data_IF_569647756791
#
_entry.id   IF_569647756791
#
_cell.length_a   1.000
_cell.length_b   1.000
_cell.length_c   1.000
_cell.angle_alpha   90.00
_cell.angle_beta   90.00
_cell.angle_gamma   90.00
#
_symmetry.space_group_name_H-M   'P 1'
#
loop_
_entity.id
_entity.type
_entity.pdbx_description
1 polymer ?
#
# COMPACT_ATOMS: atom_id res chain seq x y z
N UNK A 1 13.41 -6.29 -0.99
CA UNK A 1 13.07 -5.79 0.59
C UNK A 1 12.81 -6.69 1.93
N UNK A 2 11.39 -7.16 1.56
CA UNK A 2 10.38 -8.19 2.30
C UNK A 2 11.28 -9.31 3.07
N UNK A 3 11.73 -10.22 2.35
CA UNK A 3 12.52 -11.18 2.91
C UNK A 3 13.55 -10.73 3.22
N UNK A 4 15.05 -9.70 3.07
CA UNK A 4 15.67 -9.29 4.11
C UNK A 4 15.24 -8.27 5.68
N UNK A 5 14.20 -8.28 5.77
CA UNK A 5 13.69 -7.63 7.02
C UNK A 5 12.88 -8.76 7.75
N UNK A 6 12.37 -10.07 7.35
CA UNK A 6 11.59 -10.85 7.87
C UNK A 6 12.88 -12.11 7.96
N UNK A 7 12.27 -13.01 9.15
CA UNK A 7 12.87 -14.67 8.94
C UNK A 7 11.65 -15.78 8.76
N UNK A 8 10.40 -15.30 8.45
CA UNK A 8 9.28 -15.55 7.62
C UNK A 8 9.40 -15.90 6.45
N UNK A 9 8.64 -16.86 6.25
CA UNK A 9 8.38 -17.49 4.87
C UNK A 9 7.49 -16.40 3.76
N UNK A 10 8.26 -16.13 2.97
CA UNK A 10 7.81 -14.90 1.87
C UNK A 10 7.61 -15.63 0.93
N UNK A 11 6.64 -15.94 0.38
CA UNK A 11 5.61 -16.29 -0.62
C UNK A 11 5.40 -15.42 -1.95
N UNK A 12 6.17 -15.34 -2.97
CA UNK A 12 5.39 -14.29 -4.79
C UNK A 12 4.26 -15.45 -5.03
N UNK A 13 3.39 -14.42 -5.46
CA UNK A 13 2.18 -15.24 -6.02
C UNK A 13 2.09 -14.51 -7.21
N UNK A 14 1.68 -14.47 -8.41
CA UNK A 14 1.11 -13.83 -9.82
C UNK A 14 -0.08 -13.45 -9.56
N UNK A 15 -0.44 -12.05 -9.68
CA UNK A 15 -2.32 -11.65 -9.35
C UNK A 15 -3.42 -12.77 -9.93
N UNK A 16 -2.96 -14.06 -10.92
CA UNK A 16 -4.00 -14.36 -11.29
C UNK A 16 -3.61 -16.16 -11.32
N UNK A 17 -2.78 -16.32 -10.52
CA UNK A 17 -1.99 -17.84 -10.18
C UNK A 17 -2.98 -18.38 -9.38
N UNK A 18 -3.63 -17.74 -8.02
CA UNK A 18 -4.27 -18.79 -7.50
C UNK A 18 -6.05 -17.74 -7.72
N UNK A 19 -6.62 -19.22 -7.20
CA UNK A 19 -8.48 -18.23 -6.80
C UNK A 19 -8.36 -18.01 -5.50
N UNK A 20 -9.12 -17.17 -5.24
CA UNK A 20 -9.24 -16.98 -3.77
C UNK A 20 -9.29 -18.00 -2.72
N UNK A 21 -9.99 -18.86 -2.98
CA UNK A 21 -10.37 -20.62 -2.22
C UNK A 21 -8.77 -20.62 -1.84
N UNK A 22 -7.99 -21.13 -3.06
CA UNK A 22 -6.67 -21.70 -2.42
C UNK A 22 -5.73 -20.55 -1.98
N UNK A 23 -5.96 -19.37 -2.28
CA UNK A 23 -5.12 -18.45 -1.23
C UNK A 23 -5.70 -18.06 0.29
N UNK A 24 -7.26 -19.14 0.55
CA UNK A 24 -7.48 -18.63 1.68
C UNK A 24 -7.01 -19.99 2.43
N UNK A 25 -6.78 -21.39 1.55
CA UNK A 25 -6.10 -22.35 2.32
C UNK A 25 -4.65 -22.13 2.42
N UNK A 26 -4.07 -21.61 2.24
CA UNK A 26 -2.71 -21.04 2.44
C UNK A 26 -2.32 -20.24 3.62
N UNK A 27 -3.15 -20.05 4.22
CA UNK A 27 -3.49 -18.92 5.34
C UNK A 27 -2.30 -18.39 5.30
N UNK A 28 -1.81 -17.29 4.66
CA UNK A 28 -1.58 -15.91 4.85
C UNK A 28 -1.32 -15.02 6.15
N UNK A 29 -0.53 -15.15 6.72
CA UNK A 29 -0.51 -14.10 7.69
C UNK A 29 -0.87 -12.28 7.81
N UNK A 30 -0.40 -12.23 6.53
CA UNK A 30 -0.22 -10.70 6.01
C UNK A 30 -0.54 -10.73 4.12
N UNK A 31 -0.88 -10.11 3.42
CA UNK A 31 -1.05 -9.69 1.74
C UNK A 31 -0.05 -8.44 1.94
N UNK A 32 0.91 -8.17 0.78
CA UNK A 32 1.46 -7.05 0.66
C UNK A 32 1.09 -7.38 -1.05
N UNK A 33 0.45 -6.25 -1.93
CA UNK A 33 0.09 -6.14 -3.35
C UNK A 33 1.07 -4.84 -3.58
N UNK A 34 1.85 -5.53 -4.56
CA UNK A 34 3.04 -5.03 -5.33
C UNK A 34 2.48 -3.81 -6.14
N UNK A 35 3.94 -3.34 -6.43
CA UNK A 35 3.25 -2.36 -8.22
C UNK A 35 2.76 -3.21 -9.29
N UNK A 36 2.10 -2.34 -10.11
CA UNK A 36 2.06 -3.27 -11.64
C UNK A 36 1.26 -2.08 -12.12
N UNK A 37 1.61 -2.51 -13.50
CA UNK A 37 0.98 -1.75 -14.61
C UNK A 37 -0.61 -1.33 -14.75
N UNK A 38 -1.00 -0.49 -15.63
CA UNK A 38 -2.56 -0.55 -15.62
C UNK A 38 -3.81 -0.23 -14.56
N UNK A 39 -4.65 -0.47 -14.48
CA UNK A 39 -5.82 0.05 -13.59
C UNK A 39 -5.92 -1.34 -12.49
N UNK A 40 -6.70 -1.05 -11.52
CA UNK A 40 -6.70 -2.32 -10.18
C UNK A 40 -7.53 -2.96 -10.92
N UNK A 41 -8.67 -2.98 -11.40
CA UNK A 41 -9.37 -3.59 -11.95
C UNK A 41 -9.12 -4.75 -13.43
N UNK A 42 -7.94 -4.55 -14.03
CA UNK A 42 -7.19 -4.76 -15.09
C UNK A 42 -6.30 -5.75 -13.98
N UNK A 43 -5.92 -5.94 -12.91
CA UNK A 43 -4.88 -6.34 -12.16
C UNK A 43 -5.32 -8.13 -11.72
N UNK A 44 -6.31 -8.48 -12.41
CA UNK A 44 -6.35 -10.26 -12.45
C UNK A 44 -7.28 -10.46 -11.25
N UNK A 45 -6.92 -11.21 -10.09
CA UNK A 45 -7.46 -11.16 -8.96
C UNK A 45 -7.53 -10.41 -7.59
N UNK A 46 -6.74 -9.40 -8.19
CA UNK A 46 -6.41 -8.32 -7.03
C UNK A 46 -7.60 -7.92 -5.98
N UNK A 47 -8.43 -7.39 -6.91
CA UNK A 47 -9.67 -6.70 -6.01
C UNK A 47 -10.28 -7.79 -5.07
N UNK A 48 -10.46 -9.40 -5.87
CA UNK A 48 -11.09 -10.28 -5.02
C UNK A 48 -10.66 -10.73 -4.01
N UNK A 49 -8.83 -10.60 -3.69
CA UNK A 49 -7.99 -11.00 -2.64
C UNK A 49 -8.49 -9.54 -1.81
N UNK A 50 -8.70 -8.41 -1.81
CA UNK A 50 -8.70 -7.32 -1.00
C UNK A 50 -10.33 -7.86 -0.56
N UNK A 51 -11.30 -7.85 -1.00
CA UNK A 51 -12.68 -8.14 -0.66
C UNK A 51 -12.45 -9.34 0.35
N UNK A 52 -11.50 -10.36 -0.10
CA UNK A 52 -11.96 -11.64 0.78
C UNK A 52 -10.94 -11.32 2.13
N UNK A 53 -9.94 -10.72 2.24
CA UNK A 53 -9.17 -10.64 3.56
C UNK A 53 -9.40 -9.21 4.38
N UNK A 54 -9.83 -8.33 3.56
CA UNK A 54 -9.30 -6.97 4.38
C UNK A 54 -10.72 -7.41 5.52
N UNK A 55 -9.96 -7.14 6.78
CA UNK A 55 -10.91 -7.18 8.29
C UNK A 55 -10.14 -8.38 8.79
N UNK A 56 -9.19 -9.05 7.71
CA UNK A 56 -8.92 -10.65 9.03
C UNK A 56 -7.27 -10.70 8.66
N UNK A 57 -6.77 -10.00 7.95
CA UNK A 57 -5.47 -10.14 7.79
C UNK A 57 -4.71 -8.61 7.96
N UNK A 58 -3.76 -8.23 8.08
CA UNK A 58 -3.17 -7.18 8.06
C UNK A 58 -2.79 -6.76 6.13
N UNK A 59 -3.13 -5.57 5.54
CA UNK A 59 -2.95 -5.75 4.18
C UNK A 59 -2.14 -4.32 3.70
N UNK A 60 -1.03 -4.17 2.49
CA UNK A 60 -0.18 -3.09 2.32
C UNK A 60 -0.66 -3.18 0.83
N UNK A 61 -0.92 -2.20 0.61
CA UNK A 61 -0.45 -1.72 -0.92
C UNK A 61 0.38 -1.16 -1.61
N UNK A 62 1.10 -1.23 -2.50
CA UNK A 62 2.13 -0.22 -3.02
C UNK A 62 1.58 0.01 -4.53
N UNK A 63 1.55 1.71 -4.79
CA UNK A 63 1.04 2.19 -5.84
C UNK A 63 0.02 1.24 -6.56
N UNK A 64 0.05 0.56 -7.26
CA UNK A 64 -1.19 -0.34 -8.35
C UNK A 64 -2.11 -0.62 -6.69
N UNK A 65 -1.41 -1.27 -5.70
CA UNK A 65 -2.38 -2.18 -4.85
C UNK A 65 -2.43 -1.16 -3.87
N UNK A 66 -2.28 0.09 -3.70
CA UNK A 66 -2.87 1.48 -3.07
C UNK A 66 -3.97 1.33 -3.77
N UNK A 67 -4.42 1.93 -4.92
CA UNK A 67 -5.41 2.53 -6.25
C UNK A 67 -6.38 1.32 -5.62
N UNK A 68 -6.23 -0.02 -5.90
CA UNK A 68 -6.67 -1.44 -5.55
C UNK A 68 -7.47 -1.33 -4.42
N UNK A 69 -6.96 -0.41 -3.11
CA UNK A 69 -7.46 -0.70 -2.34
C UNK A 69 -8.56 0.32 -2.08
N UNK A 70 -8.11 1.44 -2.47
CA UNK A 70 -8.72 2.80 -2.94
C UNK A 70 -9.93 2.44 -3.28
N UNK A 71 -10.37 1.56 -4.86
CA UNK A 71 -11.20 0.98 -5.15
C UNK A 71 -12.36 -0.19 -4.57
N UNK A 72 -11.96 -0.41 -4.14
CA UNK A 72 -12.50 -2.03 -3.28
C UNK A 72 -13.42 -0.78 -2.21
N UNK A 73 -12.66 0.29 -1.51
CA UNK A 73 -13.46 1.23 -0.46
C UNK A 73 -14.42 2.02 -1.18
N UNK A 74 -14.24 1.90 -2.80
CA UNK A 74 -15.26 3.00 -3.11
C UNK A 74 -14.96 4.13 -3.37
N UNK A 75 -13.55 4.65 -3.35
CA UNK A 75 -12.56 5.96 -3.90
C UNK A 75 -12.51 5.68 -5.68
N UNK A 76 -12.74 6.57 -6.31
CA UNK A 76 -12.45 6.61 -7.40
C UNK A 76 -11.09 6.85 -7.80
N UNK A 77 -10.01 6.31 -8.70
CA UNK A 77 -8.49 5.76 -9.30
C UNK A 77 -9.29 7.17 -10.62
N UNK A 78 -8.62 8.62 -10.70
CA UNK A 78 -8.39 9.71 -11.53
C UNK A 78 -7.23 9.48 -12.51
N UNK A 79 -6.89 10.07 -13.39
CA UNK A 79 -5.63 10.68 -13.67
C UNK A 79 -5.19 11.34 -12.74
N UNK A 80 -3.75 12.16 -12.49
CA UNK A 80 -2.83 12.65 -11.67
C UNK A 80 -2.81 13.65 -12.75
N UNK A 81 -3.04 14.86 -12.20
CA UNK A 81 -2.53 16.35 -12.90
C UNK A 81 -1.30 16.07 -13.44
N UNK A 82 -0.30 15.72 -12.82
CA UNK A 82 0.82 15.65 -13.81
C UNK A 82 1.92 13.96 -14.04
N UNK A 83 2.10 13.68 -15.04
CA UNK A 83 2.55 12.01 -15.11
C UNK A 83 3.97 12.36 -13.94
N UNK A 84 3.86 11.20 -13.18
CA UNK A 84 5.20 11.09 -12.04
C UNK A 84 5.46 9.87 -12.95
N UNK A 85 6.68 9.67 -13.27
CA UNK A 85 7.79 8.62 -14.03
C UNK A 85 9.12 8.35 -13.63
N UNK A 86 9.46 7.76 -12.49
CA UNK A 86 11.05 8.09 -12.31
C UNK A 86 11.35 9.28 -11.16
N UNK A 87 10.20 9.72 -10.93
CA UNK A 87 10.79 11.25 -9.96
C UNK A 87 10.53 10.54 -8.13
N UNK A 88 11.33 11.48 -7.85
CA UNK A 88 11.25 11.53 -6.04
C UNK A 88 10.32 12.95 -5.84
N UNK A 89 9.55 13.08 -5.08
CA UNK A 89 8.74 14.25 -4.05
C UNK A 89 9.05 14.05 -2.90
N UNK A 90 8.87 15.31 -2.08
CA UNK A 90 8.52 15.55 -0.72
C UNK A 90 7.15 15.16 -0.17
N UNK A 91 7.02 14.04 0.79
CA UNK A 91 6.21 13.44 1.04
C UNK A 91 5.96 13.76 2.46
N UNK A 92 4.93 14.53 2.93
CA UNK A 92 4.36 15.23 4.24
C UNK A 92 3.35 13.94 5.01
N UNK A 93 3.75 14.00 6.26
CA UNK A 93 2.61 13.12 6.65
C UNK A 93 1.64 13.81 7.73
N UNK A 94 0.44 13.82 7.53
CA UNK A 94 -1.19 14.63 7.76
C UNK A 94 -1.55 14.21 9.01
N UNK A 95 -1.75 12.40 8.90
CA UNK A 95 -2.29 12.07 10.26
C UNK A 95 -1.59 10.68 10.46
N UNK A 96 -0.24 10.53 10.91
CA UNK A 96 0.56 9.37 11.34
C UNK A 96 -0.08 8.26 12.00
N UNK A 97 -0.42 7.02 11.37
CA UNK A 97 -0.55 5.86 11.57
C UNK A 97 0.66 4.97 12.37
N UNK A 98 -0.06 4.15 12.38
CA UNK A 98 1.41 2.74 12.98
C UNK A 98 2.21 2.33 11.54
N UNK A 99 2.23 2.62 10.61
CA UNK A 99 3.22 2.09 9.09
C UNK A 99 4.13 3.29 9.28
N UNK A 100 3.54 4.75 9.83
CA UNK A 100 4.66 5.59 9.92
C UNK A 100 5.31 5.74 11.63
N UNK A 101 5.44 5.11 12.36
CA UNK A 101 6.11 5.10 13.55
C UNK A 101 7.77 4.89 13.18
N UNK A 102 7.93 5.92 13.86
CA UNK A 102 9.34 6.51 13.80
C UNK A 102 10.09 7.05 12.44
N UNK A 103 9.40 7.27 11.83
CA UNK A 103 9.24 7.72 10.52
C UNK A 103 9.38 9.83 10.74
N UNK A 104 10.48 10.22 10.14
CA UNK A 104 10.57 11.98 10.23
C UNK A 104 8.77 12.33 9.29
N UNK A 105 8.47 13.40 10.01
CA UNK A 105 6.94 14.03 9.63
C UNK A 105 7.17 14.74 7.75
N UNK A 106 8.49 14.74 7.47
CA UNK A 106 9.19 14.66 6.08
C UNK A 106 10.04 13.82 5.41
N UNK A 107 9.74 13.31 4.25
CA UNK A 107 10.99 12.48 3.55
C UNK A 107 10.51 12.69 1.69
N UNK A 108 11.90 12.10 1.65
CA UNK A 108 11.68 11.63 0.07
C UNK A 108 10.88 10.51 -0.43
N UNK A 109 10.25 11.07 -1.11
CA UNK A 109 10.06 9.03 -1.90
C UNK A 109 9.38 9.30 -3.36
N UNK A 110 9.70 7.90 -3.83
CA UNK A 110 9.85 8.08 -5.87
C UNK A 110 8.57 7.50 -5.48
N UNK A 111 8.26 7.80 -6.93
CA UNK A 111 6.50 8.31 -7.68
C UNK A 111 6.92 7.41 -9.13
N UNK A 112 5.99 6.51 -9.67
CA UNK A 112 5.89 5.78 -10.83
C UNK A 112 4.22 5.71 -11.55
N UNK A 113 3.80 6.90 -10.68
CA UNK A 113 1.93 6.74 -11.24
C UNK A 113 1.77 7.88 -12.49
N UNK A 114 0.78 7.41 -13.02
CA UNK A 114 -0.45 8.18 -13.75
C UNK A 114 -1.59 8.35 -13.39
N UNK A 115 -1.83 7.72 -12.20
CA UNK A 115 -2.86 7.52 -11.61
C UNK A 115 -3.25 7.74 -10.29
N UNK A 116 -4.17 8.16 -9.55
CA UNK A 116 -4.17 8.75 -7.99
C UNK A 116 -5.54 8.59 -7.50
N UNK A 117 -6.04 8.56 -6.21
CA UNK A 117 -6.68 8.20 -5.51
C UNK A 117 -7.45 9.28 -5.51
N UNK A 118 -8.62 9.72 -6.07
CA UNK A 118 -9.36 11.07 -5.80
C UNK A 118 -9.79 11.34 -4.76
N UNK A 119 -9.39 12.35 -4.23
CA UNK A 119 -9.80 12.99 -2.78
C UNK A 119 -10.95 13.51 -2.99
N UNK A 120 -11.75 13.76 -3.21
CA UNK A 120 -13.55 13.86 -2.94
C UNK A 120 -14.43 12.98 -3.11
N UNK A 121 -14.09 11.82 -3.21
CA UNK A 121 -14.20 10.56 -3.32
C UNK A 121 -14.04 9.42 -2.32
N UNK A 122 -12.81 10.20 -1.38
CA UNK A 122 -12.35 9.15 -0.63
C UNK A 122 -13.30 8.44 0.47
N UNK A 123 -13.36 7.00 0.34
CA UNK A 123 -13.89 6.73 1.39
C UNK A 123 -13.95 7.08 2.82
N UNK A 124 -15.04 7.43 3.79
CA UNK A 124 -15.28 7.56 5.25
C UNK A 124 -14.29 7.17 6.09
N UNK A 125 -14.29 5.40 5.59
CA UNK A 125 -13.65 4.51 6.37
C UNK A 125 -11.69 4.39 5.90
N UNK A 126 -11.08 4.98 5.34
CA UNK A 126 -9.99 5.41 4.86
C UNK A 126 -9.49 7.32 5.58
N UNK A 127 -8.58 7.29 6.05
CA UNK A 127 -7.67 8.35 6.46
C UNK A 127 -6.83 8.71 5.63
N UNK A 128 -6.36 10.01 5.13
CA UNK A 128 -5.06 10.59 4.05
C UNK A 128 -4.42 10.51 5.28
N UNK A 129 -2.92 9.70 5.17
CA UNK A 129 -1.89 9.59 6.40
C UNK A 129 -0.83 10.21 5.50
N UNK A 130 -0.41 10.23 4.32
CA UNK A 130 0.59 11.41 3.89
C UNK A 130 0.11 11.63 2.26
N UNK A 131 1.05 13.24 2.41
CA UNK A 131 0.62 13.82 0.94
C UNK A 131 2.01 14.38 0.33
N UNK A 132 1.57 14.40 -1.17
CA UNK A 132 2.73 15.16 -1.81
C UNK A 132 2.40 16.19 -2.02
N UNK A 133 3.32 17.54 -2.33
CA UNK A 133 3.63 18.92 -2.42
C UNK A 133 2.37 19.27 -3.29
N UNK A 134 1.82 18.47 -4.23
CA UNK A 134 0.95 18.67 -5.35
C UNK A 134 -0.58 18.68 -4.78
N UNK A 135 -0.76 17.90 -3.34
CA UNK A 135 -2.01 17.92 -3.39
C UNK A 135 -2.52 16.05 -3.38
N UNK A 136 -1.63 15.29 -4.37
CA UNK A 136 -1.80 14.13 -4.31
C UNK A 136 -1.58 13.11 -2.73
N UNK A 137 -2.71 12.71 -3.02
CA UNK A 137 -2.64 11.36 -1.53
C UNK A 137 -1.76 10.27 -1.97
N UNK A 138 -0.90 10.64 -0.68
CA UNK A 138 0.55 9.27 -0.97
C UNK A 138 0.39 8.40 0.02
N UNK A 139 -0.48 8.30 0.67
CA UNK A 139 -0.62 7.44 1.82
C UNK A 139 -1.54 7.31 2.63
N UNK A 140 -2.74 6.33 2.11
CA UNK A 140 -4.33 5.92 3.05
C UNK A 140 -4.08 4.70 4.20
N UNK A 141 -4.91 4.98 5.17
CA UNK A 141 -5.12 3.54 6.07
C UNK A 141 -6.82 3.47 6.39
N UNK A 142 -6.68 2.14 6.90
CA UNK A 142 -7.90 1.88 7.97
C UNK A 142 -7.39 1.27 9.09
N UNK A 143 -6.72 1.85 10.38
CA UNK A 143 -5.91 1.59 10.88
C UNK A 143 -6.91 -0.21 11.56
N UNK A 144 -8.15 0.06 11.81
CA UNK A 144 -9.52 -0.87 12.17
C UNK A 144 -9.10 -1.88 12.00
N UNK A 145 -9.11 -1.94 10.39
CA UNK A 145 -8.68 -3.30 9.84
C UNK A 145 -7.25 -3.58 8.95
N UNK A 146 -6.28 -2.50 9.80
CA UNK A 146 -5.09 -2.99 9.58
C UNK A 146 -4.97 -3.21 8.06
N UNK A 147 -5.33 -2.17 7.14
CA UNK A 147 -5.04 -2.17 5.74
C UNK A 147 -4.64 -0.51 5.53
N UNK A 148 -3.51 -1.00 4.88
CA UNK A 148 -2.40 0.08 4.36
C UNK A 148 -2.15 0.45 2.73
N UNK A 149 -2.03 1.42 2.66
CA UNK A 149 -1.52 2.23 1.02
C UNK A 149 -0.68 3.01 0.95
N UNK A 150 0.12 2.84 0.02
CA UNK A 150 0.67 3.57 -0.06
C UNK A 150 1.33 3.67 -2.09
N UNK A 151 0.85 5.12 -2.42
CA UNK A 151 0.96 5.49 -3.79
C UNK A 151 2.59 5.76 -4.42
N UNK A 152 3.59 6.15 -3.02
CA UNK A 152 4.70 5.58 -3.37
C UNK A 152 5.80 4.45 -3.51
N UNK A 153 6.67 4.46 -3.41
CA UNK A 153 7.33 3.38 -3.51
C UNK A 153 8.61 2.72 -2.42
N UNK A 154 8.16 2.61 -1.49
CA UNK A 154 8.98 2.59 -0.53
C UNK A 154 10.33 1.93 -0.95
N UNK A 155 10.23 0.39 -1.73
CA UNK A 155 11.62 -0.15 -2.20
C UNK A 155 11.89 0.63 -2.88
N UNK A 156 12.18 1.52 -3.77
CA UNK A 156 12.56 2.62 -4.73
C UNK A 156 13.86 3.04 -4.31
N UNK A 157 14.93 2.66 -4.73
CA UNK A 157 16.43 3.65 -4.75
C UNK A 157 16.29 4.85 -4.62
N UNK A 158 15.38 5.50 -4.85
CA UNK A 158 14.63 6.60 -4.95
C UNK A 158 13.93 7.81 -3.37
N UNK A 159 13.84 6.29 -2.72
CA UNK A 159 12.90 6.75 -1.68
C UNK A 159 14.11 6.98 -0.61
N UNK A 160 14.08 7.44 0.62
CA UNK A 160 14.88 7.71 1.76
C UNK A 160 15.12 6.15 1.74
N UNK A 161 16.19 5.37 1.99
CA UNK A 161 16.38 4.05 2.35
C UNK A 161 16.23 3.96 3.53
N UNK A 162 16.40 4.54 4.41
CA UNK A 162 15.96 4.61 5.89
C UNK A 162 14.13 4.44 6.63
N UNK A 163 13.85 5.47 5.80
CA UNK A 163 12.22 5.18 5.97
C UNK A 163 11.49 4.35 5.28
N UNK A 164 11.73 3.98 3.95
CA UNK A 164 11.11 2.78 3.28
C UNK A 164 12.01 1.11 3.92
N UNK A 165 12.60 1.58 4.39
CA UNK A 165 12.69 0.04 5.27
C UNK A 165 12.18 -0.03 6.77
N UNK A 166 11.61 1.45 7.39
CA UNK A 166 11.44 1.28 8.74
C UNK A 166 9.55 1.57 8.64
N UNK A 167 8.90 2.10 7.55
CA UNK A 167 7.47 1.32 7.05
C UNK A 167 7.63 -0.29 6.49
N UNK A 168 8.21 -0.62 6.20
CA UNK A 168 8.41 -2.18 6.01
C UNK A 168 8.33 -2.75 7.03
N UNK A 169 9.32 -2.63 7.96
CA UNK A 169 9.58 -3.36 9.67
C UNK A 169 7.83 -3.05 10.32
N UNK A 170 7.40 -1.33 10.18
CA UNK A 170 6.30 -1.74 10.90
C UNK A 170 5.23 -2.67 10.55
N UNK A 171 5.25 -2.36 9.14
CA UNK A 171 4.40 -3.31 8.53
C UNK A 171 4.30 -4.90 8.70
N UNK A 172 5.72 -5.13 8.95
CA UNK A 172 6.33 -6.89 9.55
C UNK A 172 5.56 -6.74 10.85
N UNK A 173 6.21 -6.10 11.50
CA UNK A 173 5.68 -6.35 13.12
C UNK A 173 3.67 -6.30 13.41
N UNK A 174 3.49 -5.26 12.62
CA UNK A 174 1.40 -5.43 12.74
C UNK A 174 1.18 -6.83 12.24
N UNK A 175 1.96 -7.20 11.35
CA UNK A 175 1.57 -8.57 10.79
C UNK A 175 1.80 -9.84 12.00
N UNK A 176 3.00 -9.26 12.33
CA UNK A 176 3.42 -10.59 13.76
C UNK A 176 2.28 -10.63 14.49
N UNK A 177 2.11 -9.54 15.40
CA UNK A 177 1.42 -8.93 15.95
C UNK A 177 0.15 -9.40 16.08
N UNK A 178 -0.89 -10.06 15.18
CA UNK A 178 -2.10 -10.44 14.96
C UNK A 178 -1.90 -12.30 15.56
N UNK A 179 -0.88 -12.36 15.71
CA UNK A 179 -0.60 -14.08 15.51
C UNK A 179 0.21 -14.26 17.12
N UNK A 180 0.30 -13.11 17.76
CA UNK A 180 1.28 -13.14 19.11
C UNK A 180 0.27 -13.66 20.07
#
# INVERSE_FOLDING_TARGET
MVGTLTNETVKVIKNDELTVAQLKERKPQSLIFSPGPGRPQDAGQMENYLRAFIGHIPILGICLGHQAIGEVYGTKVVHAKQLMHGKSSSIHLTHPDNLFAGCPESFTGARYHSLVLERNSLASALKITAESQDGSIMAIADDVKQVYGLQFHPESIMTEHAVGQQIMRNFLQLAEAVYA
#
